data_IF_609507286368
#
_entry.id   IF_609507286368
#
_cell.length_a   1.000
_cell.length_b   1.000
_cell.length_c   1.000
_cell.angle_alpha   90.00
_cell.angle_beta   90.00
_cell.angle_gamma   90.00
#
_symmetry.space_group_name_H-M   'P 1'
#
loop_
_entity.id
_entity.type
_entity.pdbx_description
1 polymer ?
#
# COMPACT_ATOMS: atom_id res chain seq x y z
N UNK A 1 11.26 3.49 -2.73
CA UNK A 1 9.84 4.56 -3.29
C UNK A 1 9.57 3.16 -4.96
N UNK A 2 8.07 3.88 -4.78
CA UNK A 2 7.47 3.14 -5.98
C UNK A 2 6.97 4.20 -7.21
N UNK A 3 6.81 3.55 -8.41
CA UNK A 3 7.05 4.44 -9.40
C UNK A 3 6.18 3.70 -10.47
N UNK A 4 5.44 4.70 -11.69
CA UNK A 4 4.83 3.79 -12.79
C UNK A 4 5.60 2.82 -13.19
N UNK A 5 4.83 1.58 -13.27
CA UNK A 5 5.30 -0.08 -13.94
C UNK A 5 6.04 -0.62 -12.38
N UNK A 6 5.90 -0.48 -11.21
CA UNK A 6 6.43 -0.73 -10.06
C UNK A 6 5.46 -2.10 -9.64
N UNK A 7 6.03 -2.88 -9.63
CA UNK A 7 4.91 -3.70 -8.76
C UNK A 7 5.19 -4.47 -7.29
N UNK A 8 4.31 -3.98 -6.60
CA UNK A 8 4.18 -4.85 -5.18
C UNK A 8 3.14 -5.41 -4.67
N UNK A 9 3.62 -6.15 -3.66
CA UNK A 9 2.56 -7.30 -3.14
C UNK A 9 1.72 -6.63 -2.11
N UNK A 10 0.34 -7.61 -2.14
CA UNK A 10 -0.46 -6.86 -1.51
C UNK A 10 -0.27 -7.64 0.24
N UNK A 11 -0.55 -6.61 0.88
CA UNK A 11 -0.40 -7.50 2.24
C UNK A 11 -1.63 -7.60 2.76
N UNK A 12 -3.07 -7.51 2.53
CA UNK A 12 -4.18 -7.89 2.76
C UNK A 12 -4.72 -8.57 2.33
N UNK A 13 -5.97 -9.23 2.80
CA UNK A 13 -6.84 -10.62 2.44
C UNK A 13 -8.01 -10.28 1.42
N UNK A 14 -7.80 -9.25 0.92
CA UNK A 14 -8.59 -9.24 -0.28
C UNK A 14 -9.00 -9.54 -1.44
N UNK A 15 -7.59 -10.55 -1.42
CA UNK A 15 -7.40 -11.68 -2.63
C UNK A 15 -6.45 -11.25 -3.36
N UNK A 16 -6.38 -9.74 -3.95
CA UNK A 16 -5.60 -9.65 -4.47
C UNK A 16 -3.86 -9.77 -3.95
N UNK A 17 -2.89 -10.67 -4.72
CA UNK A 17 -1.62 -10.56 -4.27
C UNK A 17 -0.47 -9.80 -5.00
N UNK A 18 -0.62 -9.56 -6.52
CA UNK A 18 0.18 -8.39 -6.95
C UNK A 18 -0.32 -7.73 -7.41
N UNK A 19 0.36 -6.24 -7.57
CA UNK A 19 -0.25 -4.88 -8.29
C UNK A 19 1.18 -4.38 -9.05
N UNK A 20 0.41 -4.03 -10.26
CA UNK A 20 1.04 -3.30 -10.85
C UNK A 20 0.93 -1.54 -10.76
N UNK A 21 1.57 -0.67 -10.66
CA UNK A 21 1.25 1.07 -10.33
C UNK A 21 1.51 1.54 -11.69
N UNK A 22 0.21 2.35 -12.11
CA UNK A 22 -0.19 2.82 -13.45
C UNK A 22 0.17 4.04 -12.75
N UNK A 23 -0.21 4.29 -11.56
CA UNK A 23 -0.08 6.26 -12.33
C UNK A 23 0.10 6.47 -10.29
N UNK A 24 1.34 7.50 -9.84
CA UNK A 24 0.65 8.15 -8.60
C UNK A 24 0.01 9.18 -8.05
N UNK A 25 -0.92 9.21 -7.30
CA UNK A 25 -1.59 10.48 -7.01
C UNK A 25 -1.21 11.25 -6.23
N UNK A 26 -1.74 12.95 -6.26
CA UNK A 26 -1.37 13.07 -5.38
C UNK A 26 -0.44 14.85 -5.78
N UNK A 27 -0.67 14.98 -7.36
CA UNK A 27 -0.20 16.36 -8.04
C UNK A 27 0.14 15.90 -9.47
N UNK A 28 0.27 17.18 -9.98
CA UNK A 28 1.49 17.19 -11.38
C UNK A 28 2.47 16.75 -11.20
N UNK A 29 2.96 16.02 -12.34
CA UNK A 29 4.35 15.38 -12.68
C UNK A 29 4.46 14.63 -11.27
N UNK A 30 3.97 13.85 -10.25
CA UNK A 30 4.34 13.18 -9.52
C UNK A 30 5.12 11.90 -9.59
N UNK A 31 6.56 11.59 -10.01
CA UNK A 31 6.97 10.45 -10.25
C UNK A 31 7.47 8.99 -9.44
N UNK A 32 7.14 10.05 -7.55
CA UNK A 32 7.38 8.40 -7.07
C UNK A 32 6.43 8.59 -5.85
N UNK A 33 6.06 7.37 -5.50
CA UNK A 33 4.94 7.21 -4.02
C UNK A 33 5.89 6.18 -2.83
N UNK A 34 5.66 7.35 -1.76
CA UNK A 34 6.14 6.90 -0.45
C UNK A 34 5.23 6.47 0.21
N UNK A 35 6.01 5.99 1.27
CA UNK A 35 4.63 5.00 2.18
C UNK A 35 3.67 6.34 2.50
N UNK A 36 1.99 6.13 2.61
CA UNK A 36 0.92 6.38 2.69
C UNK A 36 0.51 7.65 1.46
N UNK A 37 1.32 7.30 0.11
CA UNK A 37 0.78 7.77 -0.57
C UNK A 37 0.19 7.01 -1.44
N UNK A 38 -1.13 7.24 -2.10
CA UNK A 38 -2.30 6.61 -2.82
C UNK A 38 -1.69 6.73 -4.42
N UNK A 39 -1.63 5.10 -4.98
CA UNK A 39 -1.88 4.47 -6.11
C UNK A 39 -2.76 4.14 -6.86
N UNK A 40 -2.75 4.55 -8.03
CA UNK A 40 -3.91 3.98 -9.38
C UNK A 40 -2.94 2.47 -9.26
N UNK A 41 -3.35 1.35 -9.34
CA UNK A 41 -2.83 0.06 -9.79
C UNK A 41 -3.59 -0.77 -10.72
N UNK A 42 -3.33 -1.71 -11.69
CA UNK A 42 -3.52 -3.12 -11.59
C UNK A 42 -3.56 -4.43 -11.12
N UNK A 43 -4.41 -4.94 -10.77
CA UNK A 43 -4.46 -6.25 -10.20
C UNK A 43 -3.50 -7.64 -11.37
N UNK A 44 -2.52 -7.74 -10.87
CA UNK A 44 -1.59 -8.97 -12.15
C UNK A 44 -2.06 -10.10 -11.35
N UNK A 45 -2.19 -10.39 -10.20
CA UNK A 45 -2.23 -11.93 -9.90
C UNK A 45 -3.07 -11.70 -8.61
N UNK A 46 -4.29 -12.41 -8.61
CA UNK A 46 -5.52 -12.46 -7.51
C UNK A 46 -5.66 -14.14 -7.55
N UNK A 47 -6.50 -14.50 -5.88
CA UNK A 47 -6.71 -15.54 -5.50
C UNK A 47 -8.21 -15.51 -6.56
N UNK A 48 -8.91 -15.91 -7.57
CA UNK A 48 -10.27 -16.46 -8.32
C UNK A 48 -11.46 -15.93 -6.67
N UNK A 49 -11.49 -16.79 -6.26
CA UNK A 49 -12.21 -16.54 -5.04
C UNK A 49 -12.69 -15.05 -4.50
N UNK A 50 -11.65 -14.26 -4.54
CA UNK A 50 -11.34 -12.96 -3.45
C UNK A 50 -12.11 -11.86 -4.34
N UNK A 51 -12.42 -10.86 -2.94
CA UNK A 51 -13.04 -9.82 -3.59
C UNK A 51 -12.76 -9.08 -4.65
N UNK A 52 -11.56 -8.70 -4.94
CA UNK A 52 -10.90 -8.51 -6.03
C UNK A 52 -10.17 -8.97 -6.85
N UNK A 53 -10.86 -8.84 -7.96
CA UNK A 53 -10.45 -9.81 -9.08
C UNK A 53 -9.03 -9.26 -10.04
N UNK A 54 -8.42 -10.09 -10.72
CA UNK A 54 -7.72 -9.74 -11.79
C UNK A 54 -7.81 -9.19 -13.16
N UNK A 55 -6.88 -8.20 -13.08
CA UNK A 55 -7.14 -7.30 -14.34
C UNK A 55 -7.70 -6.12 -13.81
N UNK A 56 -8.06 -6.49 -12.78
CA UNK A 56 -9.35 -4.84 -12.32
C UNK A 56 -8.48 -3.65 -11.79
N UNK A 57 -8.75 -2.38 -11.86
CA UNK A 57 -8.14 -1.44 -11.79
C UNK A 57 -8.81 -1.06 -10.12
N UNK A 58 -7.71 -0.52 -8.87
CA UNK A 58 -7.78 -0.36 -7.90
C UNK A 58 -7.03 1.25 -7.71
N UNK A 59 -7.82 1.26 -6.42
CA UNK A 59 -6.54 2.40 -6.02
C UNK A 59 -6.07 1.68 -4.45
N UNK A 60 -5.08 2.00 -4.18
CA UNK A 60 -3.92 1.37 -3.25
C UNK A 60 -3.07 2.93 -2.66
N UNK A 61 -2.74 1.65 -1.48
CA UNK A 61 -1.94 2.71 -0.50
C UNK A 61 -0.77 2.05 -0.05
N UNK A 62 0.81 2.97 -0.76
CA UNK A 62 1.57 1.90 -0.29
C UNK A 62 2.15 1.81 0.91
N UNK A 63 2.01 0.86 1.72
CA UNK A 63 2.49 0.55 3.44
C UNK A 63 3.90 0.64 3.88
N UNK A 64 4.53 -0.27 2.47
CA UNK A 64 6.01 -0.82 3.06
C UNK A 64 6.79 0.21 1.76
N UNK A 65 8.02 0.04 1.87
CA UNK A 65 8.94 0.19 0.67
C UNK A 65 10.49 -0.53 1.62
N UNK A 66 10.78 -1.03 0.12
CA UNK A 66 12.57 -1.12 0.52
C UNK A 66 13.39 -0.12 0.85
N UNK A 67 12.77 1.33 0.27
CA UNK A 67 14.05 2.52 0.76
C UNK A 67 13.41 3.12 1.90
N UNK A 68 14.95 3.26 2.16
CA UNK A 68 14.60 3.88 3.80
C UNK A 68 13.90 5.40 4.03
N UNK A 69 13.00 5.07 4.92
CA UNK A 69 12.29 6.30 5.77
C UNK A 69 12.59 7.20 6.47
N UNK A 70 13.30 8.46 6.19
CA UNK A 70 13.31 8.73 7.79
C UNK A 70 12.14 9.52 8.69
N UNK A 71 12.71 9.24 9.84
CA UNK A 71 12.03 10.05 10.34
C UNK A 71 11.62 11.12 11.28
N UNK A 72 10.35 11.62 11.81
CA UNK A 72 10.89 12.62 12.73
C UNK A 72 12.43 12.81 14.01
N UNK A 73 12.19 11.68 14.58
CA UNK A 73 13.25 11.65 15.73
C UNK A 73 14.87 11.37 14.95
N UNK A 74 14.91 11.35 13.46
CA UNK A 74 16.46 11.19 13.04
C UNK A 74 16.62 9.73 13.09
N UNK A 75 15.74 8.96 13.64
CA UNK A 75 15.60 7.07 13.09
C UNK A 75 15.35 7.29 11.53
N UNK A 76 15.54 5.77 11.01
CA UNK A 76 15.47 5.12 10.03
C UNK A 76 14.71 3.92 9.69
N UNK A 77 13.69 3.76 8.98
CA UNK A 77 12.86 2.21 8.74
C UNK A 77 12.74 2.03 7.34
N UNK A 78 12.85 0.86 6.88
CA UNK A 78 12.74 0.28 5.74
C UNK A 78 12.51 -1.22 5.93
N UNK A 79 11.81 -1.75 4.99
CA UNK A 79 10.97 -3.28 4.76
C UNK A 79 11.85 -3.87 3.87
N UNK A 80 11.56 -5.23 4.00
CA UNK A 80 11.83 -5.67 2.88
C UNK A 80 11.12 -6.15 1.50
N UNK A 81 10.34 -5.53 1.76
CA UNK A 81 9.49 -5.60 0.13
C UNK A 81 8.44 -4.07 0.02
N UNK A 82 8.24 -3.96 -0.99
CA UNK A 82 7.16 -2.74 -1.59
C UNK A 82 5.93 -3.22 -1.15
N UNK A 83 5.26 -2.86 -0.62
CA UNK A 83 3.68 -3.73 -0.54
C UNK A 83 2.62 -2.81 -0.34
N UNK A 84 1.72 -2.78 -0.22
CA UNK A 84 -0.39 -1.97 -0.57
C UNK A 84 -1.11 -2.74 -0.37
N UNK A 85 -1.84 -1.68 0.70
CA UNK A 85 -3.26 -2.60 0.70
C UNK A 85 -4.30 -1.96 -0.17
N UNK A 86 -4.88 -1.95 -0.69
CA UNK A 86 -6.30 -1.65 -1.11
C UNK A 86 -7.30 -1.06 -0.87
N UNK A 87 -7.50 0.08 -0.94
CA UNK A 87 -8.80 1.14 -0.40
C UNK A 87 -9.89 1.55 -1.72
N UNK A 88 -10.77 1.59 -0.68
CA UNK A 88 -11.40 2.00 -1.51
C UNK A 88 -11.49 3.96 -1.87
N UNK A 89 -12.71 4.58 -2.39
CA UNK A 89 -12.47 5.81 -2.64
C UNK A 89 -12.64 6.55 -1.19
N UNK A 90 -12.91 6.42 -0.06
CA UNK A 90 -13.43 6.87 1.23
C UNK A 90 -11.98 6.23 2.31
N UNK A 91 -11.34 6.04 1.78
CA UNK A 91 -9.87 5.56 2.16
C UNK A 91 -9.88 4.47 2.98
N UNK A 92 -10.73 4.01 3.62
CA UNK A 92 -10.41 2.65 4.01
C UNK A 92 -10.15 1.53 3.36
N UNK A 93 -9.48 0.36 4.02
CA UNK A 93 -9.24 -0.77 3.59
C UNK A 93 -10.63 -1.49 3.44
N UNK A 94 -10.54 -2.62 1.96
CA UNK A 94 -11.24 -2.98 1.37
C UNK A 94 -11.45 -4.38 2.37
N UNK A 95 -10.12 -4.91 2.37
CA UNK A 95 -10.04 -6.12 3.83
C UNK A 95 -10.23 -6.26 5.07
N UNK A 96 -9.91 -6.99 5.89
CA UNK A 96 -10.40 -7.08 7.23
C UNK A 96 -9.08 -7.63 8.16
N UNK A 97 -8.34 -7.85 7.23
CA UNK A 97 -7.05 -8.41 7.65
C UNK A 97 -5.59 -7.76 6.94
N UNK A 98 -4.66 -7.15 7.94
CA UNK A 98 -3.75 -7.06 7.57
C UNK A 98 -2.48 -7.37 7.60
N UNK A 99 -1.44 -7.88 6.94
CA UNK A 99 -0.06 -9.40 7.16
C UNK A 99 0.77 -8.13 6.94
N UNK A 100 2.02 -9.09 8.19
CA UNK A 100 3.06 -8.01 8.22
C UNK A 100 3.15 -6.58 9.14
N UNK A 101 4.42 -5.96 9.17
CA UNK A 101 4.64 -5.08 9.46
C UNK A 101 3.85 -3.80 9.23
N UNK A 102 3.80 -2.39 9.57
CA UNK A 102 3.33 -1.27 8.86
C UNK A 102 3.92 -0.26 9.51
N UNK A 103 4.21 0.68 9.22
CA UNK A 103 4.92 1.80 10.06
C UNK A 103 3.76 2.77 10.46
N UNK A 104 4.03 3.05 11.71
CA UNK A 104 3.08 4.00 12.47
C UNK A 104 2.95 5.27 11.43
N UNK A 105 3.71 5.77 10.60
CA UNK A 105 3.44 7.39 10.68
C UNK A 105 1.98 7.31 9.65
N UNK A 106 1.04 6.00 9.25
CA UNK A 106 0.27 5.57 8.54
C UNK A 106 -1.03 6.24 9.53
N UNK A 107 -0.82 6.49 10.61
CA UNK A 107 -2.21 6.71 11.48
C UNK A 107 -2.32 8.48 11.29
N UNK A 108 -0.89 9.28 11.28
CA UNK A 108 -0.80 10.55 10.99
C UNK A 108 -1.41 10.81 9.58
N UNK A 109 -1.09 10.14 8.54
CA UNK A 109 -1.59 10.23 7.29
C UNK A 109 -2.76 10.01 7.46
N UNK A 110 -3.58 9.74 8.31
CA UNK A 110 -5.43 9.36 7.97
C UNK A 110 -5.63 7.88 7.62
N UNK A 111 -4.79 6.81 7.99
CA UNK A 111 -5.16 5.53 7.90
C UNK A 111 -5.09 4.71 9.06
N UNK A 112 -5.44 5.32 10.29
CA UNK A 112 -6.04 4.53 11.36
C UNK A 112 -6.15 3.37 11.37
N UNK A 113 -7.22 2.98 10.32
CA UNK A 113 -7.80 1.73 10.33
C UNK A 113 -7.22 1.23 9.89
N UNK A 114 -5.92 1.02 8.78
CA UNK A 114 -4.86 0.01 8.65
C UNK A 114 -4.27 -0.33 9.91
N UNK A 115 -3.51 0.72 10.61
CA UNK A 115 -3.04 0.61 11.59
C UNK A 115 -3.45 -0.38 12.76
N UNK A 116 -4.83 -0.31 13.01
CA UNK A 116 -5.91 -1.18 13.91
C UNK A 116 -5.78 -2.49 13.26
N UNK A 117 -6.11 -2.88 11.93
CA UNK A 117 -5.50 -4.25 11.60
C UNK A 117 -4.64 -4.92 11.32
N UNK A 118 -3.17 -3.95 11.24
CA UNK A 118 -2.10 -4.57 11.29
C UNK A 118 -1.37 -5.38 12.32
N UNK A 119 -0.92 -6.57 12.10
CA UNK A 119 -0.11 -7.21 13.12
C UNK A 119 0.63 -6.88 14.02
N UNK A 120 1.41 -5.77 13.24
CA UNK A 120 2.54 -5.51 14.00
C UNK A 120 2.34 -3.64 13.41
N UNK A 121 3.09 -3.06 14.38
CA UNK A 121 3.32 -1.54 14.04
C UNK A 121 4.40 -1.28 14.43
N UNK A 122 5.57 -0.70 13.60
CA UNK A 122 6.92 -0.07 13.64
C UNK A 122 7.32 1.33 13.73
#
# INVERSE_FOLDING_TARGET
>A
MVQQESRLNVCDNSGAKEILCIRVLGGTRRRYARVGDVIVATVKEANPQGNVKKKSVVRAVVVRTTKEIRRKDGSTIKFDDNAAVIIGDDKLPKATRIFGPVPRELRDLGYAKIISLAPEVL
#
